data_IF_617450586806
#
_entry.id   IF_617450586806
#
_cell.length_a   1.000
_cell.length_b   1.000
_cell.length_c   1.000
_cell.angle_alpha   90.00
_cell.angle_beta   90.00
_cell.angle_gamma   90.00
#
_symmetry.space_group_name_H-M   'P 1'
#
loop_
_entity.id
_entity.type
_entity.pdbx_description
1 polymer ?
#
# COMPACT_ATOMS: atom_id res chain seq x y z
N UNK A 1 -37.16 -28.15 -7.71
CA UNK A 1 -38.22 -27.20 -8.69
C UNK A 1 -38.48 -28.29 -10.26
N UNK A 2 -39.06 -27.20 -10.78
CA UNK A 2 -38.63 -27.48 -12.38
C UNK A 2 -37.98 -26.75 -13.33
N UNK A 3 -37.05 -26.74 -14.15
CA UNK A 3 -36.28 -26.15 -14.89
C UNK A 3 -37.32 -24.70 -15.39
N UNK A 4 -38.39 -24.87 -15.13
CA UNK A 4 -39.45 -23.98 -15.88
C UNK A 4 -39.58 -22.55 -14.35
N UNK A 5 -39.89 -23.26 -13.68
CA UNK A 5 -40.19 -22.11 -12.56
C UNK A 5 -39.08 -21.58 -12.15
N UNK A 6 -37.58 -22.23 -12.46
CA UNK A 6 -36.34 -21.03 -11.98
C UNK A 6 -36.03 -20.03 -13.01
N UNK A 7 -36.46 -20.30 -14.34
CA UNK A 7 -36.57 -19.10 -15.99
C UNK A 7 -37.74 -18.01 -15.41
N UNK A 8 -38.50 -18.58 -14.97
CA UNK A 8 -40.21 -18.14 -14.72
C UNK A 8 -39.98 -17.15 -13.48
N UNK A 9 -39.50 -17.24 -12.65
CA UNK A 9 -39.03 -16.60 -11.47
C UNK A 9 -38.12 -15.70 -11.17
N UNK A 10 -36.73 -15.78 -12.11
CA UNK A 10 -35.91 -15.34 -12.58
C UNK A 10 -36.22 -14.33 -13.65
N UNK A 11 -37.30 -14.35 -15.01
CA UNK A 11 -37.49 -13.32 -15.43
C UNK A 11 -39.15 -13.29 -15.32
N UNK A 12 -38.70 -11.96 -14.78
CA UNK A 12 -39.53 -10.57 -14.21
C UNK A 12 -39.66 -10.03 -15.97
N UNK A 13 -39.32 -10.41 -16.49
CA UNK A 13 -39.36 -9.71 -18.25
C UNK A 13 -40.18 -10.27 -19.43
N UNK A 14 -41.03 -9.12 -19.62
CA UNK A 14 -42.02 -9.76 -20.69
C UNK A 14 -40.98 -10.02 -22.01
N UNK A 15 -39.87 -9.51 -22.29
CA UNK A 15 -38.94 -9.99 -23.17
C UNK A 15 -38.67 -11.75 -23.49
N UNK A 16 -39.44 -12.12 -24.77
CA UNK A 16 -39.01 -13.89 -24.98
C UNK A 16 -37.45 -13.84 -25.36
N UNK A 17 -36.91 -12.75 -26.20
CA UNK A 17 -35.66 -13.10 -26.56
C UNK A 17 -34.74 -13.29 -25.06
N UNK A 18 -34.96 -12.51 -24.05
CA UNK A 18 -34.26 -12.30 -22.82
C UNK A 18 -34.56 -13.64 -21.87
N UNK A 19 -35.70 -14.28 -22.32
CA UNK A 19 -35.99 -15.33 -21.48
C UNK A 19 -34.99 -16.89 -22.09
N UNK A 20 -35.13 -16.71 -23.24
CA UNK A 20 -34.25 -18.08 -23.99
C UNK A 20 -32.51 -17.70 -23.58
N UNK A 21 -31.85 -16.20 -23.57
CA UNK A 21 -30.63 -16.05 -23.69
C UNK A 21 -30.37 -16.86 -21.78
N UNK A 22 -30.85 -16.27 -20.89
CA UNK A 22 -30.89 -16.16 -19.55
C UNK A 22 -31.04 -18.13 -19.23
N UNK A 23 -32.29 -18.78 -19.87
CA UNK A 23 -32.07 -20.28 -19.95
C UNK A 23 -30.90 -21.14 -20.83
N UNK A 24 -30.26 -20.47 -21.43
CA UNK A 24 -29.20 -20.60 -21.97
C UNK A 24 -27.67 -20.76 -21.09
N UNK A 25 -27.67 -19.51 -20.40
CA UNK A 25 -26.57 -19.60 -19.54
C UNK A 25 -27.02 -20.16 -17.79
N UNK A 26 -28.04 -20.54 -17.49
CA UNK A 26 -28.50 -21.81 -16.51
C UNK A 26 -28.21 -22.92 -16.82
N UNK A 27 -28.59 -23.54 -18.35
CA UNK A 27 -27.94 -24.69 -19.02
C UNK A 27 -26.75 -24.86 -18.72
N UNK A 28 -25.81 -23.74 -19.20
CA UNK A 28 -24.35 -23.69 -19.17
C UNK A 28 -23.59 -23.97 -18.04
N UNK A 29 -24.09 -23.09 -16.69
CA UNK A 29 -23.74 -22.94 -15.26
C UNK A 29 -24.05 -24.54 -15.05
N UNK A 30 -25.29 -24.86 -15.27
CA UNK A 30 -25.21 -26.49 -14.05
C UNK A 30 -24.51 -27.40 -14.98
N UNK A 31 -24.17 -27.40 -16.43
CA UNK A 31 -23.23 -28.49 -17.18
C UNK A 31 -21.93 -28.09 -17.01
N UNK A 32 -21.38 -27.00 -15.45
CA UNK A 32 -20.33 -26.49 -15.18
C UNK A 32 -20.31 -27.42 -13.85
N UNK A 33 -21.56 -27.75 -13.58
CA UNK A 33 -21.68 -28.26 -12.46
C UNK A 33 -22.35 -27.23 -11.06
N UNK A 34 -22.50 -26.37 -11.17
CA UNK A 34 -23.49 -25.36 -10.51
C UNK A 34 -24.59 -25.96 -10.19
N UNK A 35 -24.84 -25.97 -8.99
CA UNK A 35 -26.45 -26.61 -8.60
C UNK A 35 -27.26 -25.30 -8.41
N UNK A 36 -28.44 -25.40 -8.79
CA UNK A 36 -29.66 -24.87 -9.21
C UNK A 36 -30.11 -23.48 -7.78
N UNK A 37 -30.05 -23.78 -6.45
CA UNK A 37 -29.70 -23.20 -5.18
C UNK A 37 -28.67 -22.04 -5.59
N UNK A 38 -27.71 -22.46 -5.54
CA UNK A 38 -26.24 -21.37 -5.64
C UNK A 38 -26.56 -20.50 -6.69
N UNK A 39 -27.17 -20.63 -8.14
CA UNK A 39 -27.21 -19.82 -9.51
C UNK A 39 -28.32 -18.77 -8.77
N UNK A 40 -29.34 -19.40 -7.75
CA UNK A 40 -30.56 -18.43 -7.63
C UNK A 40 -30.10 -17.36 -6.81
N UNK A 41 -29.62 -17.76 -5.24
CA UNK A 41 -29.42 -16.89 -4.02
C UNK A 41 -27.78 -16.24 -4.36
N UNK A 42 -26.89 -16.21 -5.22
CA UNK A 42 -25.53 -16.00 -4.95
C UNK A 42 -25.57 -15.13 -6.71
N UNK A 43 -25.88 -15.41 -7.84
CA UNK A 43 -25.32 -15.30 -8.85
C UNK A 43 -26.20 -14.15 -9.98
N UNK A 44 -27.06 -14.21 -9.67
CA UNK A 44 -28.37 -13.53 -10.22
C UNK A 44 -28.11 -11.98 -10.20
N UNK A 45 -27.19 -11.25 -9.43
CA UNK A 45 -27.10 -10.23 -9.43
C UNK A 45 -25.67 -10.05 -10.85
N UNK A 46 -24.76 -11.12 -10.88
CA UNK A 46 -23.73 -10.70 -12.22
C UNK A 46 -24.34 -11.13 -13.70
N UNK A 47 -25.57 -11.02 -14.01
CA UNK A 47 -26.20 -11.98 -15.02
C UNK A 47 -26.70 -10.05 -15.56
N UNK A 48 -26.20 -9.32 -16.45
CA UNK A 48 -27.11 -8.48 -17.68
C UNK A 48 -27.48 -9.17 -18.37
N UNK A 49 -28.76 -9.19 -18.59
CA UNK A 49 -29.24 -9.67 -19.85
C UNK A 49 -29.13 -9.31 -21.47
N UNK A 50 -27.63 -9.59 -21.72
CA UNK A 50 -27.28 -9.43 -22.88
C UNK A 50 -26.17 -10.67 -23.43
N UNK A 51 -26.27 -10.78 -24.64
CA UNK A 51 -25.83 -12.30 -25.14
C UNK A 51 -23.96 -12.22 -24.53
N UNK A 52 -23.53 -11.15 -24.30
CA UNK A 52 -22.10 -10.69 -23.53
C UNK A 52 -22.01 -11.68 -22.61
N UNK A 53 -22.72 -11.86 -21.04
CA UNK A 53 -23.02 -12.65 -20.14
C UNK A 53 -22.62 -14.18 -20.53
N UNK A 54 -23.09 -14.94 -21.58
CA UNK A 54 -23.18 -16.26 -22.14
C UNK A 54 -21.12 -16.46 -22.40
N UNK A 55 -20.99 -15.32 -23.16
CA UNK A 55 -19.97 -15.58 -23.81
C UNK A 55 -18.99 -15.53 -23.07
N UNK A 56 -18.81 -14.51 -21.51
CA UNK A 56 -18.07 -14.37 -20.36
C UNK A 56 -17.73 -15.61 -20.14
N UNK A 57 -19.38 -16.02 -19.25
CA UNK A 57 -19.00 -17.66 -18.56
C UNK A 57 -18.17 -18.32 -19.26
N UNK A 58 -18.36 -18.42 -20.64
CA UNK A 58 -17.41 -19.91 -21.70
C UNK A 58 -16.03 -19.37 -21.47
N UNK A 59 -15.36 -18.00 -20.93
CA UNK A 59 -13.67 -17.32 -20.95
C UNK A 59 -13.76 -17.36 -19.35
N UNK A 60 -15.27 -18.01 -18.82
CA UNK A 60 -14.04 -17.90 -17.58
C UNK A 60 -14.50 -19.52 -17.13
N UNK A 61 -15.36 -20.22 -18.10
CA UNK A 61 -14.35 -21.70 -17.74
C UNK A 61 -13.45 -22.41 -18.36
N UNK A 62 -13.04 -21.35 -18.89
CA UNK A 62 -11.40 -21.79 -19.50
C UNK A 62 -10.44 -21.25 -18.70
N UNK A 63 -10.71 -20.69 -17.40
CA UNK A 63 -9.64 -20.40 -16.41
C UNK A 63 -9.09 -21.65 -15.43
N UNK A 64 -9.99 -22.77 -15.92
CA UNK A 64 -9.32 -24.05 -15.04
C UNK A 64 -9.46 -23.95 -13.70
N UNK A 65 -10.43 -23.26 -13.28
CA UNK A 65 -10.86 -23.12 -11.24
C UNK A 65 -12.62 -23.75 -11.31
N UNK A 66 -12.85 -23.80 -10.24
CA UNK A 66 -14.32 -23.32 -10.09
C UNK A 66 -14.60 -22.85 -10.65
N UNK A 67 -15.76 -22.47 -11.46
CA UNK A 67 -16.62 -21.56 -12.21
C UNK A 67 -17.17 -20.61 -11.29
N UNK A 68 -18.02 -21.14 -10.27
CA UNK A 68 -19.00 -20.49 -8.86
C UNK A 68 -17.57 -19.47 -8.44
N UNK A 69 -16.63 -20.17 -7.74
CA UNK A 69 -15.61 -18.76 -7.04
C UNK A 69 -15.31 -17.98 -8.36
N UNK A 70 -15.35 -17.84 -9.53
CA UNK A 70 -15.05 -17.25 -10.66
C UNK A 70 -15.85 -16.13 -11.31
N UNK A 71 -17.35 -16.82 -10.40
CA UNK A 71 -18.44 -15.34 -10.89
C UNK A 71 -18.22 -14.08 -11.28
N UNK A 72 -17.32 -13.67 -10.04
CA UNK A 72 -17.50 -12.07 -9.65
C UNK A 72 -16.38 -11.69 -11.25
N UNK A 73 -15.26 -12.41 -11.77
CA UNK A 73 -14.75 -11.93 -13.00
C UNK A 73 -16.00 -11.55 -14.28
N UNK A 74 -17.00 -12.32 -13.84
CA UNK A 74 -17.98 -11.21 -15.27
C UNK A 74 -17.94 -10.36 -15.58
N UNK A 75 -17.55 -9.61 -14.00
CA UNK A 75 -17.97 -7.72 -14.55
C UNK A 75 -16.56 -7.24 -14.38
N UNK A 76 -15.28 -8.04 -15.19
CA UNK A 76 -14.35 -7.35 -16.30
C UNK A 76 -15.10 -7.34 -17.56
N UNK A 77 -13.86 -6.54 -18.75
CA UNK A 77 -14.33 -6.26 -19.73
C UNK A 77 -14.71 -7.29 -20.67
N UNK A 78 -14.97 -7.43 -21.87
CA UNK A 78 -14.82 -8.71 -22.39
C UNK A 78 -13.82 -9.30 -23.50
N UNK A 79 -12.55 -8.24 -23.56
CA UNK A 79 -11.26 -8.09 -24.15
C UNK A 79 -10.49 -9.16 -23.03
N UNK A 80 -10.78 -8.43 -21.85
CA UNK A 80 -9.87 -8.68 -20.52
C UNK A 80 -10.04 -10.45 -20.53
N UNK A 81 -11.00 -10.50 -20.37
CA UNK A 81 -11.71 -12.45 -20.58
C UNK A 81 -11.24 -12.82 -21.50
N UNK A 82 -11.29 -12.81 -22.73
CA UNK A 82 -10.97 -12.84 -23.85
C UNK A 82 -9.42 -13.02 -23.50
N UNK A 83 -8.77 -12.48 -23.08
CA UNK A 83 -7.07 -12.20 -22.93
C UNK A 83 -6.88 -13.30 -21.98
N UNK A 84 -7.54 -13.22 -21.14
CA UNK A 84 -7.32 -14.20 -19.19
C UNK A 84 -7.24 -15.44 -19.99
N UNK A 85 -8.61 -16.06 -20.63
CA UNK A 85 -8.82 -17.73 -21.24
C UNK A 85 -7.62 -18.02 -22.18
N UNK A 86 -7.20 -16.88 -23.37
CA UNK A 86 -6.15 -17.03 -24.00
C UNK A 86 -5.12 -17.69 -23.46
N UNK A 87 -4.46 -16.96 -22.40
CA UNK A 87 -3.74 -17.15 -21.07
C UNK A 87 -3.20 -17.91 -20.80
N UNK A 88 -4.72 -18.23 -19.93
CA UNK A 88 -5.13 -19.43 -19.06
C UNK A 88 -4.74 -21.19 -20.00
N UNK A 89 -4.91 -20.75 -21.90
CA UNK A 89 -4.93 -22.16 -22.61
C UNK A 89 -3.30 -22.10 -22.82
N UNK A 90 -2.78 -20.82 -22.45
CA UNK A 90 -0.93 -21.13 -23.19
C UNK A 90 -0.66 -21.17 -21.83
N UNK A 91 -1.01 -21.32 -20.71
CA UNK A 91 -0.71 -21.52 -19.39
C UNK A 91 -0.46 -22.99 -18.86
N UNK A 92 -1.19 -23.84 -20.07
CA UNK A 92 -1.10 -25.09 -19.49
C UNK A 92 0.09 -26.05 -19.59
N UNK A 93 1.19 -25.62 -20.00
CA UNK A 93 2.09 -26.24 -20.22
C UNK A 93 3.76 -25.49 -19.34
N UNK A 94 3.04 -24.52 -18.88
CA UNK A 94 4.20 -23.64 -18.27
C UNK A 94 3.66 -22.95 -16.90
N UNK A 95 3.04 -23.52 -15.67
CA UNK A 95 2.56 -23.03 -14.54
C UNK A 95 3.45 -24.04 -14.00
N UNK A 96 4.48 -23.80 -13.30
CA UNK A 96 5.28 -24.38 -12.69
C UNK A 96 4.92 -25.57 -11.27
N UNK A 97 3.63 -26.29 -11.78
CA UNK A 97 3.46 -27.84 -10.89
C UNK A 97 2.07 -27.03 -10.12
N UNK A 98 1.64 -25.96 -10.40
CA UNK A 98 -0.09 -25.50 -10.48
C UNK A 98 -1.14 -25.74 -11.49
N UNK A 99 -2.07 -26.36 -10.50
CA UNK A 99 -3.32 -26.62 -11.79
C UNK A 99 -3.86 -25.41 -12.42
N UNK A 100 -3.71 -24.19 -12.05
CA UNK A 100 -3.82 -22.81 -13.02
C UNK A 100 -2.88 -22.03 -12.07
N UNK A 101 -3.45 -20.61 -12.99
CA UNK A 101 -2.94 -19.82 -12.43
C UNK A 101 -3.30 -18.93 -11.08
N UNK A 102 -4.60 -19.11 -10.99
CA UNK A 102 -5.29 -18.47 -9.61
C UNK A 102 -4.68 -19.32 -8.22
N UNK A 103 -4.56 -20.63 -8.69
CA UNK A 103 -3.55 -21.50 -8.19
C UNK A 103 -2.25 -21.36 -7.14
N UNK A 104 -1.36 -21.30 -8.52
CA UNK A 104 -0.26 -20.20 -8.45
C UNK A 104 -0.14 -19.22 -7.75
N UNK A 105 -0.68 -18.04 -7.86
CA UNK A 105 -0.91 -16.57 -7.35
C UNK A 105 -1.33 -16.99 -6.07
N UNK A 106 -2.71 -17.39 -5.52
CA UNK A 106 -3.06 -17.99 -4.34
C UNK A 106 -1.48 -18.47 -3.13
N UNK A 107 -1.33 -19.74 -4.00
CA UNK A 107 0.12 -19.91 -2.91
C UNK A 107 1.56 -19.12 -2.80
N UNK A 108 1.24 -18.12 -3.85
CA UNK A 108 3.04 -17.55 -3.70
C UNK A 108 2.44 -16.17 -2.85
N UNK A 109 0.95 -15.70 -3.06
CA UNK A 109 0.42 -14.55 -2.15
C UNK A 109 0.39 -14.99 -0.72
N UNK A 110 0.32 -16.37 -0.11
CA UNK A 110 -0.16 -16.84 0.89
C UNK A 110 -1.35 -16.74 1.26
N UNK A 111 -3.06 -16.20 -0.15
CA UNK A 111 -4.29 -16.18 0.43
C UNK A 111 -5.02 -16.74 -0.10
N UNK A 112 -5.43 -17.74 0.12
CA UNK A 112 -6.95 -18.36 -0.14
C UNK A 112 -7.49 -17.46 -1.68
N UNK A 113 -7.80 -18.33 -2.44
CA UNK A 113 -8.04 -18.19 -4.17
C UNK A 113 -9.54 -17.39 -4.51
N UNK A 114 -10.32 -17.77 -3.27
CA UNK A 114 -11.72 -17.03 -3.12
C UNK A 114 -11.72 -15.09 -2.57
N UNK A 115 -10.58 -14.90 -1.64
CA UNK A 115 -10.12 -13.96 -1.32
C UNK A 115 -9.28 -12.82 -2.67
N UNK A 116 -8.46 -14.10 -3.51
CA UNK A 116 -7.84 -13.42 -4.58
C UNK A 116 -8.77 -13.26 -5.94
N UNK A 117 -9.91 -14.04 -5.96
CA UNK A 117 -10.51 -13.09 -7.25
C UNK A 117 -11.03 -11.81 -6.84
N UNK A 118 -12.08 -11.35 -5.73
CA UNK A 118 -12.00 -9.51 -5.99
C UNK A 118 -10.52 -8.59 -6.23
N UNK A 119 -9.75 -9.18 -5.89
CA UNK A 119 -8.11 -8.41 -6.34
C UNK A 119 -7.93 -8.82 -7.85
N UNK A 120 -7.97 -9.45 -8.18
CA UNK A 120 -7.86 -9.86 -9.98
C UNK A 120 -8.55 -9.21 -11.07
N UNK A 121 -10.14 -8.89 -10.20
CA UNK A 121 -11.05 -7.94 -10.98
C UNK A 121 -9.81 -6.44 -11.28
N UNK A 122 -9.53 -6.11 -10.08
CA UNK A 122 -9.18 -4.54 -9.97
C UNK A 122 -7.53 -4.47 -10.51
N UNK A 123 -7.25 -5.32 -10.49
CA UNK A 123 -6.13 -6.06 -11.41
C UNK A 123 -5.87 -7.19 -12.46
N UNK A 124 -6.09 -6.84 -13.46
CA UNK A 124 -6.87 -8.24 -14.42
C UNK A 124 -5.40 -8.60 -15.48
N UNK A 125 -4.53 -7.60 -15.03
CA UNK A 125 -3.14 -7.81 -15.92
C UNK A 125 -2.56 -9.16 -15.34
N UNK A 126 -2.94 -9.39 -14.12
CA UNK A 126 -2.52 -10.61 -13.25
C UNK A 126 -2.64 -11.90 -14.12
N UNK A 127 -4.28 -11.76 -14.45
CA UNK A 127 -4.46 -13.00 -15.75
C UNK A 127 -3.81 -12.74 -16.88
N UNK A 128 -3.81 -11.65 -17.57
CA UNK A 128 -3.22 -11.48 -18.67
C UNK A 128 -1.44 -11.49 -19.56
N UNK A 129 -1.25 -11.29 -18.16
CA UNK A 129 0.60 -10.75 -18.65
C UNK A 129 1.07 -12.78 -19.22
N UNK A 130 1.70 -12.54 -19.91
CA UNK A 130 2.58 -13.87 -20.12
C UNK A 130 2.89 -14.80 -18.68
N UNK A 131 2.77 -16.48 -18.40
CA UNK A 131 3.63 -16.47 -17.59
C UNK A 131 4.89 -16.48 -16.94
N UNK A 132 5.49 -16.82 -17.84
CA UNK A 132 7.09 -16.08 -18.12
C UNK A 132 7.27 -15.26 -17.53
N UNK A 133 6.50 -13.72 -17.09
CA UNK A 133 6.76 -12.68 -17.00
C UNK A 133 6.14 -12.85 -15.78
N UNK A 134 4.72 -13.28 -15.29
CA UNK A 134 4.82 -13.29 -14.09
C UNK A 134 5.31 -13.64 -13.35
N UNK A 135 5.84 -15.08 -13.55
CA UNK A 135 6.97 -15.82 -12.47
C UNK A 135 8.19 -14.92 -12.40
N UNK A 136 8.60 -14.44 -13.28
CA UNK A 136 9.88 -13.52 -12.97
C UNK A 136 9.51 -12.26 -12.23
N UNK A 137 8.76 -11.99 -11.78
CA UNK A 137 8.14 -10.81 -11.06
C UNK A 137 8.33 -11.24 -9.55
N UNK A 138 7.71 -12.23 -9.81
CA UNK A 138 7.12 -12.97 -8.45
C UNK A 138 8.41 -13.24 -7.72
N UNK A 139 9.13 -13.90 -8.66
CA UNK A 139 10.31 -14.55 -8.29
C UNK A 139 11.72 -13.21 -7.29
N UNK A 140 11.42 -12.45 -8.08
CA UNK A 140 12.31 -10.81 -7.94
C UNK A 140 11.61 -10.78 -6.56
N UNK A 141 10.32 -10.13 -6.31
CA UNK A 141 9.74 -9.99 -5.04
C UNK A 141 10.18 -10.97 -4.28
N UNK A 142 10.22 -12.17 -4.24
CA UNK A 142 10.40 -13.30 -3.00
C UNK A 142 11.99 -13.30 -3.02
N UNK A 143 12.99 -13.22 -3.71
CA UNK A 143 14.48 -12.93 -3.64
C UNK A 143 14.94 -11.68 -2.91
N UNK A 144 14.10 -10.86 -2.77
CA UNK A 144 14.39 -9.67 -2.19
C UNK A 144 13.28 -9.95 -0.63
N UNK A 145 12.83 -10.78 -0.35
CA UNK A 145 12.43 -11.43 0.69
C UNK A 145 10.77 -10.45 1.53
N UNK A 146 10.13 -10.02 0.10
CA UNK A 146 9.20 -8.89 0.45
C UNK A 146 7.92 -9.75 1.19
N UNK A 147 7.25 -9.34 1.90
CA UNK A 147 6.52 -10.01 2.94
C UNK A 147 5.04 -10.64 2.01
N UNK A 148 4.41 -11.69 1.64
CA UNK A 148 3.35 -12.16 0.89
C UNK A 148 2.33 -10.73 1.16
N UNK A 149 2.23 -10.39 2.25
CA UNK A 149 1.13 -9.61 3.05
C UNK A 149 1.42 -7.84 2.56
N UNK A 150 2.69 -7.85 2.14
CA UNK A 150 2.82 -6.29 1.60
C UNK A 150 2.42 -6.16 -0.15
N UNK A 151 2.76 -7.83 -0.53
CA UNK A 151 2.33 -8.10 -2.12
C UNK A 151 1.04 -7.99 -2.51
N UNK A 152 0.63 -8.26 -1.48
CA UNK A 152 -1.15 -8.63 -1.87
C UNK A 152 -1.64 -7.12 -1.70
N UNK A 153 -1.22 -6.10 -1.22
CA UNK A 153 -1.61 -4.77 -0.69
C UNK A 153 -0.93 -4.15 -1.80
N UNK A 154 -0.41 -4.59 -2.86
CA UNK A 154 -0.03 -3.69 -3.59
C UNK A 154 0.19 -4.44 -4.80
N UNK A 155 -0.35 -5.37 -5.59
CA UNK A 155 -0.22 -6.10 -6.80
C UNK A 155 -0.44 -5.36 -8.30
N UNK A 156 -0.38 -3.71 -7.65
CA UNK A 156 -0.16 -2.81 -8.83
C UNK A 156 1.23 -2.91 -9.23
N UNK A 157 2.41 -3.14 -8.45
CA UNK A 157 3.77 -3.79 -8.81
C UNK A 157 4.21 -4.87 -9.82
N UNK A 158 3.31 -5.76 -9.61
CA UNK A 158 2.99 -6.49 -11.34
C UNK A 158 3.12 -6.08 -12.54
N UNK A 159 2.98 -4.23 -12.62
CA UNK A 159 3.04 -3.85 -13.84
C UNK A 159 4.20 -3.28 -14.34
N UNK A 160 5.25 -2.87 -13.31
CA UNK A 160 6.37 -2.25 -13.26
C UNK A 160 7.64 -3.27 -13.91
N UNK A 161 8.32 -2.04 -14.60
CA UNK A 161 9.60 -2.92 -15.32
C UNK A 161 10.09 -4.11 -14.31
N UNK A 162 10.95 -5.25 -14.99
CA UNK A 162 11.33 -6.07 -13.80
C UNK A 162 13.22 -5.09 -13.61
N UNK A 163 13.73 -4.81 -14.70
CA UNK A 163 15.15 -4.18 -14.39
C UNK A 163 15.36 -2.78 -13.54
N UNK A 164 13.98 -2.20 -13.63
CA UNK A 164 13.71 -1.28 -12.52
C UNK A 164 13.84 -1.83 -11.05
N UNK A 165 12.48 -2.68 -11.22
CA UNK A 165 12.32 -3.59 -9.84
C UNK A 165 13.49 -3.95 -9.24
N UNK A 166 14.47 -4.91 -10.09
CA UNK A 166 15.54 -5.25 -9.82
C UNK A 166 16.85 -4.31 -8.80
N UNK A 167 17.11 -2.91 -9.76
CA UNK A 167 17.82 -1.86 -9.73
C UNK A 167 17.49 -1.42 -8.41
N UNK A 168 16.38 -0.69 -8.12
CA UNK A 168 15.59 -0.19 -6.97
C UNK A 168 15.52 -1.35 -5.44
N UNK A 169 15.62 -2.71 -5.91
CA UNK A 169 15.78 -3.35 -4.87
C UNK A 169 16.83 -3.71 -4.14
N UNK A 170 17.95 -3.62 -5.27
CA UNK A 170 19.47 -3.67 -4.94
C UNK A 170 19.89 -2.50 -4.03
N UNK A 171 19.69 -1.16 -4.81
CA UNK A 171 19.93 0.25 -4.07
C UNK A 171 18.89 -0.24 -2.45
N UNK A 172 17.91 -0.86 -2.51
CA UNK A 172 17.45 -0.50 -0.86
C UNK A 172 18.37 -1.17 0.15
N UNK A 173 18.42 -2.62 -0.76
CA UNK A 173 18.66 -3.47 0.11
C UNK A 173 20.75 -3.56 0.71
N UNK A 174 21.36 -2.39 -0.41
CA UNK A 174 22.74 -1.93 0.10
C UNK A 174 22.49 -0.77 0.92
N UNK A 175 21.43 0.01 0.92
CA UNK A 175 21.14 1.56 1.81
C UNK A 175 20.77 0.52 3.24
N UNK A 176 20.55 -0.84 3.25
CA UNK A 176 19.82 -1.53 4.54
C UNK A 176 18.68 -1.29 5.00
N UNK A 177 17.43 -1.06 3.61
CA UNK A 177 15.93 -0.04 3.84
C UNK A 177 15.18 -1.66 3.80
N UNK A 178 14.42 -1.91 4.66
CA UNK A 178 13.47 -2.80 4.33
C UNK A 178 12.58 -2.30 3.04
N UNK A 179 12.34 -3.44 2.29
CA UNK A 179 11.79 -2.90 1.00
C UNK A 179 10.48 -3.17 1.29
N UNK A 180 9.91 -2.25 0.30
CA UNK A 180 7.83 -2.20 0.48
C UNK A 180 7.71 -1.72 -0.82
N UNK A 181 6.66 -2.87 -1.60
CA UNK A 181 6.50 -2.75 -3.24
C UNK A 181 5.87 -1.15 -3.67
N UNK A 182 5.13 -0.35 -2.79
CA UNK A 182 4.88 0.66 -2.64
C UNK A 182 6.65 1.84 -3.06
N UNK A 183 7.47 1.40 -2.16
CA UNK A 183 8.80 1.89 -2.58
C UNK A 183 9.31 1.74 -3.99
N UNK A 184 9.13 0.55 -4.48
CA UNK A 184 9.90 0.44 -5.94
C UNK A 184 8.88 0.77 -7.25
N UNK A 185 7.80 1.75 -6.53
CA UNK A 185 7.13 1.97 -7.28
C UNK A 185 6.92 3.75 -7.64
N UNK A 186 7.48 4.48 -6.74
CA UNK A 186 7.06 5.86 -6.04
C UNK A 186 8.29 6.78 -7.30
N UNK A 187 8.26 8.02 -7.21
CA UNK A 187 9.29 8.67 -8.34
C UNK A 187 10.40 8.11 -7.91
N UNK A 188 11.49 8.97 -8.79
CA UNK A 188 12.96 8.04 -8.75
C UNK A 188 13.40 9.43 -7.64
N UNK A 189 13.25 10.57 -7.12
CA UNK A 189 13.18 12.00 -6.36
C UNK A 189 12.94 11.22 -4.78
N UNK A 190 12.16 10.43 -5.29
CA UNK A 190 11.41 9.86 -3.91
C UNK A 190 12.02 9.00 -2.65
N UNK A 191 12.52 7.86 -4.01
CA UNK A 191 13.39 6.70 -3.79
C UNK A 191 14.74 7.27 -3.20
N UNK A 192 15.54 7.93 -4.14
CA UNK A 192 16.83 8.64 -3.69
C UNK A 192 16.49 8.91 -2.25
N UNK A 193 15.84 10.21 -2.08
CA UNK A 193 16.23 10.60 -0.99
C UNK A 193 15.53 10.15 0.29
N UNK A 194 14.75 8.57 0.46
CA UNK A 194 14.60 7.78 0.85
C UNK A 194 16.02 6.83 1.51
N UNK A 195 16.52 6.41 0.74
CA UNK A 195 18.20 6.17 0.68
C UNK A 195 19.00 6.90 1.44
N UNK A 196 18.91 8.39 0.95
CA UNK A 196 20.25 9.29 1.61
C UNK A 196 19.37 9.59 2.96
N UNK A 197 18.18 9.36 3.15
CA UNK A 197 17.62 9.62 4.75
C UNK A 197 18.30 8.33 5.69
N UNK A 198 18.33 7.22 5.10
CA UNK A 198 18.28 6.14 5.57
C UNK A 198 20.45 5.78 5.65
N UNK A 199 20.39 6.59 5.28
CA UNK A 199 22.16 6.37 5.43
C UNK A 199 22.31 7.38 5.88
N UNK A 200 22.20 8.14 5.63
CA UNK A 200 22.29 9.75 7.14
C UNK A 200 21.78 8.92 8.97
N UNK A 201 20.64 8.07 8.54
CA UNK A 201 20.20 7.43 9.99
C UNK A 201 21.26 6.95 10.59
N UNK A 202 21.50 5.79 9.86
CA UNK A 202 22.77 4.77 9.76
C UNK A 202 24.39 5.69 10.48
N UNK A 203 24.66 6.63 9.42
CA UNK A 203 25.85 7.65 10.11
C UNK A 203 25.96 7.98 11.72
N UNK A 204 24.33 8.31 11.70
CA UNK A 204 24.34 9.35 12.99
C UNK A 204 23.89 8.11 14.08
N UNK A 205 23.23 7.20 14.28
CA UNK A 205 23.21 5.66 14.97
C UNK A 205 24.31 5.47 14.71
N UNK A 206 24.86 5.08 13.80
CA UNK A 206 26.22 4.50 14.26
C UNK A 206 25.95 3.05 14.92
N UNK A 207 26.05 2.01 15.79
CA UNK A 207 25.28 1.19 16.41
C UNK A 207 24.42 1.39 17.32
N UNK A 208 24.43 2.84 17.96
CA UNK A 208 22.90 3.07 18.96
C UNK A 208 21.53 2.56 18.07
N UNK A 209 20.59 2.42 18.54
CA UNK A 209 19.10 2.63 18.09
C UNK A 209 19.06 3.68 18.64
N UNK A 210 17.05 4.00 17.97
CA UNK A 210 16.93 5.46 18.26
C UNK A 210 17.09 5.92 19.94
N UNK A 211 16.60 5.02 20.75
CA UNK A 211 16.12 5.40 21.76
C UNK A 211 17.44 5.62 22.42
N UNK A 212 18.34 4.61 21.97
CA UNK A 212 19.64 4.77 23.16
C UNK A 212 20.25 6.35 22.73
N UNK A 213 20.15 6.45 21.29
CA UNK A 213 20.84 7.25 20.68
C UNK A 213 20.54 9.17 21.37
N UNK A 214 18.63 8.95 21.65
CA UNK A 214 18.01 9.93 21.95
C UNK A 214 18.25 9.95 23.39
N UNK A 215 18.58 8.91 24.38
CA UNK A 215 18.79 9.23 25.80
C UNK A 215 20.17 9.74 25.95
N UNK A 216 21.46 9.23 25.18
CA UNK A 216 22.60 9.92 25.49
C UNK A 216 22.77 11.50 25.21
N UNK A 217 21.95 12.20 23.89
CA UNK A 217 21.61 13.11 23.08
C UNK A 217 21.08 13.71 24.30
N UNK A 218 19.60 13.47 24.78
CA UNK A 218 19.01 14.47 26.06
C UNK A 218 20.09 14.30 27.31
N UNK A 219 20.72 13.95 27.69
CA UNK A 219 21.20 13.02 28.97
C UNK A 219 19.88 12.74 29.87
N UNK A 220 19.04 11.96 29.63
CA UNK A 220 18.02 11.25 29.98
C UNK A 220 18.42 9.55 29.92
N UNK A 221 17.35 9.16 30.57
CA UNK A 221 17.47 7.69 30.44
C UNK A 221 16.47 6.73 29.52
N UNK A 222 16.78 5.93 28.97
CA UNK A 222 15.56 5.31 27.95
C UNK A 222 14.48 4.67 27.84
N UNK A 223 14.14 4.79 29.17
CA UNK A 223 12.75 4.79 29.85
C UNK A 223 12.19 5.99 29.71
N UNK A 224 12.54 7.43 30.16
CA UNK A 224 12.39 8.79 29.74
C UNK A 224 12.17 9.17 28.26
N UNK A 225 13.19 8.22 27.35
CA UNK A 225 12.31 8.75 25.65
C UNK A 225 11.12 8.01 25.64
N UNK A 226 11.38 6.57 25.67
CA UNK A 226 10.01 6.11 25.76
C UNK A 226 9.13 6.34 26.10
N UNK A 227 9.00 7.02 27.27
CA UNK A 227 7.90 7.79 27.96
C UNK A 227 7.46 8.93 27.41
N UNK A 228 8.35 9.84 26.71
CA UNK A 228 8.45 11.09 26.16
C UNK A 228 7.89 10.57 24.61
N UNK A 229 8.01 9.32 24.38
CA UNK A 229 7.74 9.15 22.53
C UNK A 229 6.25 8.57 22.65
N UNK A 230 5.91 7.90 23.63
CA UNK A 230 4.47 7.68 23.92
C UNK A 230 3.44 8.75 23.89
N UNK A 231 3.98 9.72 24.86
CA UNK A 231 3.22 11.16 25.50
C UNK A 231 2.87 11.80 23.25
N UNK A 232 4.04 11.14 22.78
CA UNK A 232 4.10 12.64 21.67
C UNK A 232 4.50 11.43 20.60
N UNK A 233 3.20 10.98 20.31
CA UNK A 233 3.00 9.75 19.14
C UNK A 233 3.85 10.56 17.78
N UNK A 234 3.69 12.06 17.56
CA UNK A 234 4.28 12.44 16.10
C UNK A 234 5.84 12.32 16.48
N UNK A 235 6.59 12.15 17.23
CA UNK A 235 7.75 11.86 17.28
C UNK A 235 8.54 10.56 16.74
N UNK A 236 7.68 9.75 17.14
CA UNK A 236 8.03 7.97 15.97
C UNK A 236 7.52 7.95 15.32
N UNK A 237 7.26 9.50 14.57
CA UNK A 237 7.74 9.36 13.23
C UNK A 237 8.72 9.94 12.37
N UNK A 238 8.90 11.08 13.45
CA UNK A 238 10.43 11.90 12.66
C UNK A 238 11.27 11.32 12.73
N UNK A 239 12.04 11.43 11.34
CA UNK A 239 13.44 10.58 11.19
C UNK A 239 14.44 11.22 11.93
N UNK A 240 15.87 10.70 12.48
CA UNK A 240 16.46 10.66 13.36
C UNK A 240 17.64 12.08 12.67
N UNK A 241 17.93 12.18 11.27
CA UNK A 241 18.64 13.11 10.52
C UNK A 241 17.88 14.84 10.78
N UNK A 242 16.27 14.87 11.17
CA UNK A 242 15.97 16.08 11.32
C UNK A 242 16.01 16.12 12.79
N UNK A 243 15.63 15.19 13.72
CA UNK A 243 15.85 15.06 15.40
C UNK A 243 17.49 16.01 15.59
N UNK A 244 18.16 15.43 14.42
CA UNK A 244 19.71 15.41 15.00
C UNK A 244 20.06 17.14 14.23
N UNK A 245 19.61 17.54 13.32
CA UNK A 245 19.75 18.58 13.62
C UNK A 245 18.84 20.00 14.44
N UNK A 246 17.81 19.45 14.43
CA UNK A 246 17.27 20.27 15.29
C UNK A 246 17.99 20.64 16.83
N UNK A 247 18.57 19.16 17.13
CA UNK A 247 18.96 19.54 18.40
C UNK A 247 20.41 20.49 18.08
N UNK A 248 20.97 19.64 17.25
CA UNK A 248 22.42 20.71 17.27
C UNK A 248 21.94 21.88 16.80
N UNK A 249 21.06 22.78 16.63
CA UNK A 249 20.59 24.08 16.05
C UNK A 249 20.71 24.72 17.46
N UNK A 250 19.57 23.64 18.17
CA UNK A 250 19.13 24.33 19.74
C UNK A 250 20.23 24.34 20.54
N UNK A 251 21.54 23.73 20.92
CA UNK A 251 22.54 23.44 21.19
C UNK A 251 23.53 24.80 21.13
N UNK A 252 23.58 25.10 19.46
CA UNK A 252 24.26 25.67 19.18
C UNK A 252 23.46 27.70 19.66
N UNK A 253 22.49 27.30 19.69
CA UNK A 253 21.46 28.66 20.06
C UNK A 253 21.95 28.58 21.55
N UNK A 254 22.64 27.87 22.52
CA UNK A 254 22.97 27.68 23.96
C UNK A 254 21.63 27.37 24.80
N UNK A 255 20.75 26.28 24.25
CA UNK A 255 19.72 25.69 24.66
C UNK A 255 20.13 24.35 25.44
N UNK A 256 20.39 23.78 26.73
CA UNK A 256 20.56 22.51 26.99
C UNK A 256 20.11 21.26 26.55
N UNK A 257 20.25 19.79 27.16
CA UNK A 257 19.67 18.76 26.95
C UNK A 257 18.19 18.44 28.20
N UNK A 258 19.05 19.56 29.25
CA UNK A 258 17.42 19.28 29.97
C UNK A 258 16.29 20.45 29.61
N UNK A 259 16.61 21.10 29.10
CA UNK A 259 15.73 22.21 28.37
C UNK A 259 15.04 21.65 27.37
N UNK A 260 15.22 21.47 26.42
CA UNK A 260 15.23 20.10 25.19
C UNK A 260 14.13 19.32 25.25
N UNK A 261 15.22 18.36 26.22
CA UNK A 261 13.71 17.01 26.62
C UNK A 261 12.67 17.84 27.12
N UNK A 262 11.72 19.00 27.68
CA UNK A 262 11.29 19.57 28.38
C UNK A 262 10.06 19.61 27.31
N UNK A 263 10.34 20.10 26.18
CA UNK A 263 9.49 20.21 25.25
C UNK A 263 9.66 19.47 23.70
N UNK A 264 8.89 18.45 24.05
CA UNK A 264 9.63 17.64 22.78
C UNK A 264 8.58 17.89 21.44
N UNK A 265 7.88 18.97 21.66
CA UNK A 265 7.00 19.24 20.00
C UNK A 265 7.80 20.22 19.29
N UNK A 266 8.82 20.29 19.96
CA UNK A 266 9.91 21.39 19.29
C UNK A 266 10.24 21.06 17.94
N UNK A 267 10.55 19.43 17.77
CA UNK A 267 11.34 18.70 17.47
C UNK A 267 10.07 18.13 15.97
N UNK A 268 8.98 18.74 16.18
CA UNK A 268 7.96 18.80 14.77
C UNK A 268 8.53 20.17 14.26
N UNK A 269 8.88 20.90 14.30
CA UNK A 269 9.46 22.30 13.70
C UNK A 269 10.49 22.17 12.61
N UNK A 270 10.68 22.79 11.68
CA UNK A 270 11.61 22.68 10.84
C UNK A 270 12.79 23.65 11.32
N UNK A 271 14.15 23.31 11.19
CA UNK A 271 15.24 24.45 11.63
C UNK A 271 14.90 25.84 10.75
N UNK A 272 14.56 25.68 9.98
CA UNK A 272 14.19 27.44 8.87
C UNK A 272 13.22 27.90 10.23
N UNK A 273 12.06 27.10 10.60
CA UNK A 273 10.92 27.95 11.21
C UNK A 273 11.34 28.48 12.29
N UNK A 274 12.76 27.38 13.39
CA UNK A 274 12.59 27.33 14.21
C UNK A 274 13.82 28.55 14.20
N UNK A 275 14.57 28.88 13.29
CA UNK A 275 15.81 30.36 13.13
C UNK A 275 15.14 30.92 13.10
N UNK A 276 14.30 31.27 12.20
CA UNK A 276 13.05 32.41 11.87
C UNK A 276 12.91 32.87 13.01
N UNK A 277 12.01 32.62 13.98
CA UNK A 277 11.01 32.16 15.80
C UNK A 277 12.52 32.81 16.31
N UNK A 278 13.66 32.23 16.03
CA UNK A 278 14.85 32.56 17.38
C UNK A 278 14.87 34.08 16.47
N UNK A 279 15.00 34.56 15.73
CA UNK A 279 15.70 35.51 15.41
C UNK A 279 15.00 36.88 15.74
N UNK A 280 13.70 36.50 15.41
CA UNK A 280 12.78 37.74 15.18
C UNK A 280 12.31 37.58 16.98
N UNK A 281 12.90 36.88 17.91
CA UNK A 281 12.63 36.96 19.35
C UNK A 281 14.04 37.82 19.71
N UNK A 282 15.00 37.75 19.02
CA UNK A 282 16.42 38.13 19.62
C UNK A 282 16.40 39.56 18.99
N UNK A 283 15.55 39.77 17.86
CA UNK A 283 15.35 41.54 17.52
C UNK A 283 14.88 42.40 18.53
N UNK A 284 14.09 41.26 19.30
CA UNK A 284 12.61 42.06 20.25
C UNK A 284 13.50 42.67 21.27
N UNK A 285 14.52 41.63 22.19
CA UNK A 285 14.82 41.03 23.46
C UNK A 285 16.07 40.75 23.22
N UNK A 286 17.43 40.75 24.05
CA UNK A 286 18.83 40.48 24.00
C UNK A 286 18.64 39.44 25.11
N UNK A 287 17.90 38.83 25.01
CA UNK A 287 17.82 37.12 26.15
C UNK A 287 17.55 36.12 25.15
N UNK A 288 18.03 35.14 25.55
CA UNK A 288 17.44 33.46 24.82
C UNK A 288 15.91 33.61 24.96
N UNK A 289 15.64 33.43 23.71
CA UNK A 289 14.05 32.80 23.92
C UNK A 289 13.56 31.76 24.50
N UNK A 290 12.05 31.48 24.91
CA UNK A 290 12.13 30.12 25.95
C UNK A 290 11.62 29.24 24.84
N UNK A 291 11.97 28.02 25.36
CA UNK A 291 11.50 26.61 24.29
C UNK A 291 9.87 26.51 23.95
N UNK A 292 9.24 27.03 24.81
CA UNK A 292 7.93 27.60 24.82
C UNK A 292 7.58 28.46 23.43
N UNK A 293 8.29 29.66 23.70
CA UNK A 293 8.08 30.46 22.27
C UNK A 293 8.25 29.87 21.16
N UNK A 294 9.24 28.94 21.24
CA UNK A 294 9.77 28.56 19.85
C UNK A 294 8.63 27.54 19.56
N UNK A 295 8.16 26.99 20.39
CA UNK A 295 6.99 25.42 20.35
C UNK A 295 5.32 26.14 19.94
N UNK A 296 5.15 27.61 20.56
CA UNK A 296 3.97 28.11 20.00
C UNK A 296 3.26 27.76 18.61
N UNK A 297 2.28 27.58 18.20
CA UNK A 297 1.27 27.99 16.98
C UNK A 297 1.66 29.39 16.22
N UNK A 298 1.63 29.21 14.43
CA UNK A 298 2.35 30.17 14.09
C UNK A 298 0.99 31.47 14.32
N UNK A 299 0.02 31.02 14.57
CA UNK A 299 -0.60 31.85 14.92
C UNK A 299 -0.99 32.89 16.28
N UNK A 300 -0.06 32.05 17.55
CA UNK A 300 0.60 32.19 19.00
C UNK A 300 1.54 33.19 18.36
N UNK A 301 2.00 32.66 17.87
CA UNK A 301 3.73 33.26 17.21
C UNK A 301 3.28 34.97 16.64
N UNK A 302 2.74 35.24 16.16
CA UNK A 302 1.98 36.55 15.60
C UNK A 302 1.41 37.01 16.27
N UNK A 303 0.43 36.61 17.24
CA UNK A 303 0.01 37.37 18.04
C UNK A 303 1.50 37.55 19.39
N UNK A 304 1.78 36.67 19.73
CA UNK A 304 2.96 37.29 20.67
C UNK A 304 4.11 38.44 20.30
N UNK A 305 4.41 38.21 19.07
CA UNK A 305 4.80 39.33 17.91
C UNK A 305 4.21 40.92 18.53
N UNK A 306 2.94 40.65 17.60
CA UNK A 306 2.39 41.91 17.62
C UNK A 306 2.16 42.34 19.68
N UNK A 307 1.56 41.45 20.19
CA UNK A 307 1.52 42.62 21.75
C UNK A 307 2.60 42.88 21.80
N UNK A 308 3.66 42.63 21.62
CA UNK A 308 4.90 42.88 22.23
C UNK A 308 5.43 43.97 21.40
N UNK A 309 5.28 44.08 19.93
CA UNK A 309 5.45 45.38 19.12
C UNK A 309 4.60 46.61 19.53
N UNK A 310 3.73 46.48 20.03
CA UNK A 310 2.35 47.49 20.47
C UNK A 310 2.38 48.24 22.16
N UNK A 311 3.56 47.43 22.62
CA UNK A 311 4.65 47.58 24.38
C UNK A 311 5.51 48.67 24.09
N UNK A 312 6.67 48.98 22.88
CA UNK A 312 7.46 49.78 22.90
C UNK A 312 7.15 51.09 22.72
#
# INVERSE_FOLDING_TARGET
>A
MSYSSLVDEVSNSKNPEMKDELEKIIKLLISLGCSEEDIKDKYMEYFTTTQSSYFKILLIADLHSDVIMLMPLLSLHLTSLRSASKQAKYDNNNIDGFPNRIEYLSHHLCIKSINLIPMLIKHPSLLTMTFKRLNLKMTILKKAQISPEYIVKDLWIFNYNEKLLERRISAALRAKVEVKPWMLRCSEKFFESMLVKSSKTQEILKEDDEISYLAKKLECSEEYVNFMMEKNKLLKVINIPKLEQVINFLYEKGYTPQEVRLFPRIFCSSVQTLNKRFEEFRNIRNTLPTMSQLCISSRNFERARNKKSSSK
#
